data_IF_746641972993
#
_entry.id   IF_746641972993
#
_cell.length_a   1.000
_cell.length_b   1.000
_cell.length_c   1.000
_cell.angle_alpha   90.00
_cell.angle_beta   90.00
_cell.angle_gamma   90.00
#
_symmetry.space_group_name_H-M   'P 1'
#
loop_
_entity.id
_entity.type
_entity.pdbx_description
1 polymer ?
#
# COMPACT_ATOMS: atom_id res chain seq x y z
N UNK A 1 -24.37 1.92 1.73
CA UNK A 1 -22.44 1.82 1.48
C UNK A 1 -22.38 2.93 3.01
N UNK A 2 -21.20 2.37 3.57
CA UNK A 2 -20.40 2.93 4.66
C UNK A 2 -19.47 3.86 4.27
N UNK A 3 -19.26 5.18 4.27
CA UNK A 3 -18.22 5.61 4.54
C UNK A 3 -16.55 5.29 3.86
N UNK A 4 -16.29 4.53 4.30
CA UNK A 4 -14.92 3.98 3.96
C UNK A 4 -15.34 2.78 2.90
N UNK A 5 -16.47 2.36 1.86
CA UNK A 5 -16.73 1.73 0.77
C UNK A 5 -16.64 2.50 -0.14
N UNK A 6 -16.25 3.88 -0.67
CA UNK A 6 -16.36 4.72 -1.34
C UNK A 6 -14.73 5.27 -1.27
N UNK A 7 -13.69 4.79 -0.50
CA UNK A 7 -12.15 5.50 -0.63
C UNK A 7 -11.77 4.74 -1.84
N UNK A 8 -12.02 3.50 -2.92
CA UNK A 8 -11.29 3.57 -3.80
C UNK A 8 -12.30 3.85 -5.39
N UNK A 9 -12.24 5.07 -5.00
CA UNK A 9 -12.82 5.63 -6.25
C UNK A 9 -11.51 5.46 -7.59
N UNK A 10 -12.25 6.36 -8.66
CA UNK A 10 -11.33 6.42 -9.85
C UNK A 10 -10.02 7.53 -8.95
N UNK A 11 -10.54 8.35 -8.67
CA UNK A 11 -9.34 9.60 -8.08
C UNK A 11 -8.57 8.95 -7.16
N UNK A 12 -8.79 8.09 -6.35
CA UNK A 12 -7.82 7.41 -5.20
C UNK A 12 -6.86 6.49 -5.89
N UNK A 13 -7.53 5.51 -6.95
CA UNK A 13 -6.80 4.28 -7.88
C UNK A 13 -5.58 5.31 -8.63
N UNK A 14 -6.05 6.32 -9.08
CA UNK A 14 -5.05 7.49 -10.09
C UNK A 14 -3.92 7.80 -9.21
N UNK A 15 -4.30 8.46 -8.02
CA UNK A 15 -3.54 8.88 -7.10
C UNK A 15 -2.46 7.16 -6.58
N UNK A 16 -2.83 6.58 -6.28
CA UNK A 16 -2.21 5.30 -5.95
C UNK A 16 -0.95 4.97 -7.23
N UNK A 17 -1.82 4.89 -8.21
CA UNK A 17 -0.43 4.28 -9.28
C UNK A 17 0.20 5.31 -9.36
N UNK A 18 0.12 6.86 -9.42
CA UNK A 18 1.26 8.00 -9.28
C UNK A 18 2.45 7.39 -8.11
N UNK A 19 1.88 7.09 -7.34
CA UNK A 19 2.96 7.15 -6.15
C UNK A 19 3.80 5.57 -6.17
N UNK A 20 3.10 4.60 -7.04
CA UNK A 20 3.88 3.48 -7.33
C UNK A 20 4.98 3.55 -8.47
N UNK A 21 4.21 4.56 -9.51
CA UNK A 21 5.03 5.04 -10.69
C UNK A 21 6.44 5.91 -9.62
N UNK A 22 6.33 6.32 -9.07
CA UNK A 22 7.53 7.23 -8.41
C UNK A 22 8.07 6.50 -7.69
N UNK A 23 8.25 5.46 -7.00
CA UNK A 23 8.39 4.19 -6.21
C UNK A 23 9.38 3.57 -7.53
N UNK A 24 8.60 3.03 -8.45
CA UNK A 24 9.25 2.61 -9.74
C UNK A 24 10.82 3.08 -9.80
N UNK A 25 10.54 4.04 -10.21
CA UNK A 25 11.69 5.24 -11.02
C UNK A 25 12.53 5.59 -9.73
N UNK A 26 12.49 5.60 -8.53
CA UNK A 26 13.67 5.79 -7.71
C UNK A 26 14.15 4.24 -7.45
N UNK A 27 13.26 2.95 -7.04
CA UNK A 27 13.81 1.82 -7.08
C UNK A 27 14.90 1.26 -7.71
N UNK A 28 14.85 1.76 -9.24
CA UNK A 28 15.54 1.53 -10.48
C UNK A 28 16.83 2.33 -9.92
N UNK A 29 17.40 3.57 -9.16
CA UNK A 29 18.26 4.23 -8.53
C UNK A 29 18.91 3.55 -7.41
N UNK A 30 17.79 2.93 -6.39
CA UNK A 30 18.29 2.90 -4.96
C UNK A 30 18.14 1.45 -4.71
N UNK A 31 17.64 0.48 -5.46
CA UNK A 31 17.13 -0.73 -5.09
C UNK A 31 15.73 -0.84 -4.51
N UNK A 32 14.79 -2.04 -5.09
CA UNK A 32 13.60 -1.94 -4.64
C UNK A 32 13.16 -2.33 -3.11
N UNK A 33 14.06 -2.99 -2.05
CA UNK A 33 14.27 -3.50 -1.01
C UNK A 33 13.82 -1.97 -0.24
N UNK A 34 15.07 -0.97 -0.76
CA UNK A 34 15.66 0.45 -0.08
C UNK A 34 14.53 1.32 -0.41
N UNK A 35 13.95 1.00 -1.38
CA UNK A 35 12.16 1.78 -2.18
C UNK A 35 11.35 1.35 -1.07
N UNK A 36 11.23 0.23 -0.66
CA UNK A 36 9.92 -0.53 0.09
C UNK A 36 9.52 0.00 1.83
N UNK A 37 10.84 0.27 2.29
CA UNK A 37 11.48 0.75 3.24
C UNK A 37 11.15 1.91 3.30
N UNK A 38 11.73 3.06 2.54
CA UNK A 38 10.92 4.00 1.90
C UNK A 38 9.52 4.48 2.04
N UNK A 39 8.91 3.86 1.40
CA UNK A 39 7.88 4.03 1.13
C UNK A 39 7.22 3.88 2.33
N UNK A 40 7.04 2.68 3.20
CA UNK A 40 6.66 2.89 4.39
C UNK A 40 6.83 3.54 5.33
N UNK A 41 8.12 4.20 4.97
CA UNK A 41 8.24 5.85 5.80
C UNK A 41 8.14 7.03 5.58
N UNK A 42 7.64 6.86 4.41
CA UNK A 42 6.64 8.18 3.79
C UNK A 42 5.39 8.22 4.52
N UNK A 43 4.92 6.89 4.35
CA UNK A 43 3.72 6.65 4.51
C UNK A 43 3.17 7.09 6.36
N UNK A 44 4.08 6.09 7.24
CA UNK A 44 4.05 6.77 8.37
C UNK A 44 3.91 8.20 8.75
N UNK A 45 5.27 8.98 8.28
CA UNK A 45 5.15 10.34 8.41
C UNK A 45 4.32 11.10 7.87
N UNK A 46 3.66 11.31 6.73
CA UNK A 46 2.63 11.57 6.93
C UNK A 46 1.24 11.19 7.35
N UNK A 47 0.59 9.99 7.48
CA UNK A 47 -0.31 9.50 8.60
C UNK A 47 -0.04 9.55 9.53
N UNK A 48 1.37 10.50 10.33
CA UNK A 48 1.33 10.87 11.64
C UNK A 48 1.05 12.37 11.99
N UNK A 49 1.41 13.13 10.54
CA UNK A 49 1.28 14.50 10.13
C UNK A 49 -0.41 14.96 10.20
N UNK A 50 -1.40 13.95 9.46
CA UNK A 50 -2.67 13.87 9.85
C UNK A 50 -2.98 13.69 11.19
N UNK A 51 -2.53 12.42 11.66
CA UNK A 51 -3.15 12.36 13.56
C UNK A 51 -2.69 14.13 14.55
N UNK A 52 -1.96 14.65 13.79
CA UNK A 52 -1.45 15.65 14.84
C UNK A 52 -2.12 16.74 14.19
N UNK A 53 -2.17 17.30 12.89
CA UNK A 53 -3.20 18.00 12.73
C UNK A 53 -5.04 18.05 12.60
N UNK A 54 -5.13 16.80 13.46
CA UNK A 54 -6.58 16.55 13.75
C UNK A 54 -6.97 17.15 15.61
N UNK A 55 -5.55 17.38 16.26
CA UNK A 55 -5.63 17.79 17.34
C UNK A 55 -5.26 19.33 17.62
N UNK A 56 -5.40 19.96 18.91
CA UNK A 56 -5.12 21.73 19.16
C UNK A 56 -4.07 21.45 19.42
N UNK A 57 -3.09 20.87 20.31
CA UNK A 57 -1.91 20.91 21.43
C UNK A 57 -1.54 19.23 21.45
N UNK A 58 -0.19 19.34 22.06
CA UNK A 58 0.93 18.17 21.60
C UNK A 58 0.22 17.35 23.01
N UNK A 59 -0.53 17.70 24.03
CA UNK A 59 -0.94 16.90 25.46
C UNK A 59 -2.29 16.16 24.94
N UNK A 60 -3.18 16.81 24.03
CA UNK A 60 -3.91 15.80 23.26
C UNK A 60 -3.60 14.93 22.03
N UNK A 61 -2.26 14.94 21.41
CA UNK A 61 -2.06 14.40 20.43
C UNK A 61 -1.68 13.17 21.47
N UNK A 62 -0.52 13.21 22.07
CA UNK A 62 -0.17 11.95 23.26
C UNK A 62 -1.23 11.63 24.13
N UNK A 63 -2.30 12.01 24.26
CA UNK A 63 -3.58 11.52 24.88
C UNK A 63 -4.53 10.61 23.68
N UNK A 64 -3.96 11.04 22.23
CA UNK A 64 -4.80 9.77 21.58
C UNK A 64 -3.69 8.82 20.70
N UNK A 65 -2.27 9.41 20.91
CA UNK A 65 -0.98 8.40 20.28
C UNK A 65 -1.78 7.10 20.06
N UNK A 66 -2.35 6.28 20.62
CA UNK A 66 -2.25 5.02 20.74
C UNK A 66 -3.63 4.29 19.85
N UNK A 67 -4.59 5.31 19.67
CA UNK A 67 -5.48 5.51 19.04
C UNK A 67 -5.32 5.59 17.67
N UNK A 68 -4.37 6.53 17.58
CA UNK A 68 -3.93 7.26 15.73
C UNK A 68 -2.58 5.96 15.42
N UNK A 69 -1.81 4.90 16.25
CA UNK A 69 -1.05 3.53 16.04
C UNK A 69 -1.87 2.59 15.38
N UNK A 70 -2.79 2.57 16.24
CA UNK A 70 -3.62 1.58 16.20
C UNK A 70 -4.74 1.45 14.77
N UNK A 71 -5.17 2.48 14.44
CA UNK A 71 -5.94 3.09 13.63
C UNK A 71 -5.09 3.12 12.09
N UNK A 72 -3.91 3.29 12.27
CA UNK A 72 -2.91 3.38 10.92
C UNK A 72 -2.85 2.07 10.84
N UNK A 73 -1.88 1.42 11.52
CA UNK A 73 -1.26 0.14 11.46
C UNK A 73 -2.06 -0.58 11.35
N UNK A 74 -3.77 -0.79 11.68
CA UNK A 74 -4.76 -2.02 11.24
C UNK A 74 -5.06 -1.64 9.96
N UNK A 75 -5.12 -0.20 9.28
CA UNK A 75 -5.46 0.09 7.84
C UNK A 75 -4.40 -0.85 7.07
N UNK A 76 -2.94 -0.07 7.15
CA UNK A 76 -2.07 -1.10 6.47
C UNK A 76 -1.70 -2.19 6.50
N UNK A 77 -2.26 -2.97 7.62
CA UNK A 77 -2.06 -4.65 7.43
C UNK A 77 -3.25 -4.92 6.69
N UNK A 78 -4.37 -4.52 7.18
CA UNK A 78 -5.77 -5.07 6.08
C UNK A 78 -5.27 -4.62 4.51
N UNK A 79 -4.90 -3.95 4.29
CA UNK A 79 -4.63 -3.46 2.69
C UNK A 79 -3.67 -4.51 2.57
N UNK A 80 -2.35 -4.65 3.12
CA UNK A 80 -1.17 -5.41 2.69
C UNK A 80 -1.76 -6.72 2.81
N UNK A 81 -2.28 -6.84 4.00
CA UNK A 81 -2.87 -8.39 3.44
C UNK A 81 -3.70 -9.03 2.53
N UNK A 82 -4.84 -8.29 1.92
CA UNK A 82 -5.83 -8.07 0.63
C UNK A 82 -4.69 -7.88 -0.64
N UNK A 83 -3.54 -7.17 -0.26
CA UNK A 83 -3.00 -7.43 -1.65
C UNK A 83 -2.36 -9.04 -2.35
N UNK A 84 -1.70 -9.21 -0.90
CA UNK A 84 -0.99 -10.27 -0.83
C UNK A 84 -1.99 -11.52 -1.07
N UNK A 85 -3.46 -11.65 -0.61
CA UNK A 85 -4.36 -12.55 -0.86
C UNK A 85 -4.58 -12.60 -2.33
N UNK A 86 -4.73 -11.25 -3.08
CA UNK A 86 -4.90 -10.92 -4.25
C UNK A 86 -3.61 -11.89 -4.93
N UNK A 87 -2.04 -11.62 -4.76
CA UNK A 87 -1.45 -12.41 -5.17
C UNK A 87 -0.91 -13.84 -5.22
N UNK A 88 -1.46 -14.11 -3.97
CA UNK A 88 -1.80 -15.64 -3.89
C UNK A 88 -2.80 -16.72 -4.71
N UNK A 89 -4.11 -15.96 -4.76
CA UNK A 89 -4.96 -16.03 -5.68
C UNK A 89 -4.55 -15.99 -7.29
N UNK A 90 -3.87 -15.18 -8.26
CA UNK A 90 -3.84 -15.18 -8.58
C UNK A 90 -1.82 -15.16 -9.36
N UNK A 91 -1.31 -16.06 -8.57
CA UNK A 91 0.00 -15.71 -8.77
C UNK A 91 0.57 -16.28 -9.80
N UNK A 92 0.30 -17.27 -10.61
CA UNK A 92 1.12 -17.59 -12.22
C UNK A 92 0.49 -16.68 -13.19
N UNK A 93 -0.32 -16.05 -12.89
CA UNK A 93 -0.62 -14.84 -14.24
C UNK A 93 0.18 -13.54 -13.42
N UNK A 94 -0.10 -13.05 -12.61
CA UNK A 94 1.28 -11.97 -12.03
C UNK A 94 2.26 -11.95 -12.00
N UNK A 95 2.82 -13.36 -12.01
CA UNK A 95 4.54 -13.63 -11.71
C UNK A 95 4.80 -14.04 -13.20
N UNK A 96 3.87 -13.93 -14.33
CA UNK A 96 4.33 -14.54 -15.74
C UNK A 96 4.61 -16.07 -16.02
N UNK A 97 4.18 -17.00 -14.95
CA UNK A 97 4.57 -18.63 -14.91
C UNK A 97 3.83 -19.16 -16.14
N UNK A 98 2.74 -18.79 -16.27
CA UNK A 98 1.39 -19.68 -17.07
C UNK A 98 1.77 -19.51 -18.96
N UNK A 99 3.24 -19.07 -19.04
CA UNK A 99 3.01 -19.37 -20.53
C UNK A 99 3.81 -20.53 -21.16
N UNK A 100 3.98 -21.53 -20.78
CA UNK A 100 5.40 -23.08 -21.22
C UNK A 100 3.71 -23.95 -21.42
N UNK A 101 2.96 -23.84 -21.66
CA UNK A 101 1.60 -25.38 -22.01
C UNK A 101 1.66 -25.30 -23.10
N UNK A 102 1.62 -24.71 -24.15
CA UNK A 102 1.19 -24.85 -25.70
C UNK A 102 2.38 -25.54 -26.45
N UNK A 103 2.91 -25.99 -26.17
CA UNK A 103 4.24 -26.28 -27.35
C UNK A 103 4.06 -27.66 -27.68
N UNK A 104 3.38 -28.43 -26.28
CA UNK A 104 3.70 -30.27 -26.54
C UNK A 104 2.58 -30.80 -27.29
N UNK A 105 1.84 -30.32 -27.15
CA UNK A 105 1.14 -31.01 -28.82
C UNK A 105 0.45 -30.82 -30.09
N UNK A 106 1.59 -30.65 -30.61
CA UNK A 106 2.15 -30.90 -31.81
C UNK A 106 3.21 -31.46 -32.00
N UNK A 107 3.10 -32.65 -32.22
CA UNK A 107 3.93 -34.12 -32.80
C UNK A 107 3.61 -35.33 -33.18
#
# INVERSE_FOLDING_TARGET
>A
MSAEENLFDDEFVETTNKLIEIANEMAAKQGEHKMGVAFIYAAARYNAYIAASSVTNADELAGKRDKAVEYFSDRFRKLYDGNLMDYIANFEEYMGIAEDQQAETAH
#
